data_IF_807874313023
#
_entry.id   IF_807874313023
#
_cell.length_a   1.000
_cell.length_b   1.000
_cell.length_c   1.000
_cell.angle_alpha   90.00
_cell.angle_beta   90.00
_cell.angle_gamma   90.00
#
_symmetry.space_group_name_H-M   'P 1'
#
loop_
_entity.id
_entity.type
_entity.pdbx_description
1 polymer ?
#
# COMPACT_ATOMS: atom_id res chain seq x y z
N UNK A 1 9.17 7.25 -15.80
CA UNK A 1 9.34 6.12 -14.80
C UNK A 1 8.39 6.92 -14.16
N UNK A 2 6.64 6.12 -14.58
CA UNK A 2 5.55 6.21 -13.86
C UNK A 2 5.85 5.34 -11.92
N UNK A 3 6.46 6.04 -11.67
CA UNK A 3 5.91 5.59 -9.93
C UNK A 3 4.37 5.08 -9.88
N UNK A 4 4.01 3.88 -10.20
CA UNK A 4 2.69 3.12 -10.27
C UNK A 4 2.49 3.56 -8.27
N UNK A 5 1.29 4.42 -8.32
CA UNK A 5 0.90 4.62 -7.58
C UNK A 5 -0.10 3.53 -7.18
N UNK A 6 0.20 2.10 -7.21
CA UNK A 6 -0.32 1.19 -6.77
C UNK A 6 0.35 0.31 -5.68
N UNK A 7 -0.29 -0.16 -4.60
CA UNK A 7 0.01 -0.85 -3.51
C UNK A 7 0.92 -2.44 -3.92
N UNK A 8 1.33 -2.89 -2.81
CA UNK A 8 1.93 -4.37 -3.18
C UNK A 8 0.30 -4.79 -3.68
N UNK A 9 1.37 -5.92 -4.53
CA UNK A 9 0.49 -7.01 -5.79
C UNK A 9 -0.58 -7.83 -4.81
N UNK A 10 -0.16 -8.02 -3.57
CA UNK A 10 -0.84 -8.82 -2.88
C UNK A 10 -2.29 -7.78 -2.03
N UNK A 11 -2.18 -6.89 -1.64
CA UNK A 11 -2.78 -5.89 -1.07
C UNK A 11 -3.81 -5.40 -1.90
N UNK A 12 -4.37 -5.70 -3.97
CA UNK A 12 -4.80 -5.57 -4.61
C UNK A 12 -6.06 -4.94 -4.01
N UNK A 13 -6.83 -6.52 -3.98
CA UNK A 13 -7.93 -6.56 -2.99
C UNK A 13 -8.23 -6.08 -2.21
N UNK A 14 -7.84 -5.66 -0.92
CA UNK A 14 -7.98 -5.23 0.09
C UNK A 14 -7.99 -3.84 -0.06
N UNK A 15 -7.18 -3.36 -1.04
CA UNK A 15 -7.30 -1.73 -1.53
C UNK A 15 -8.81 -1.37 -1.82
N UNK A 16 -9.20 -2.41 -2.78
CA UNK A 16 -10.60 -2.31 -3.28
C UNK A 16 -11.31 -2.45 -2.76
N UNK A 17 -11.21 -3.27 -1.83
CA UNK A 17 -12.89 -3.27 -0.62
C UNK A 17 -12.38 -2.35 0.25
N UNK A 18 -11.45 -1.72 0.49
CA UNK A 18 -11.75 -0.29 1.73
C UNK A 18 -11.74 1.59 0.70
N UNK A 19 -11.51 0.91 -0.91
CA UNK A 19 -12.29 2.10 -1.46
C UNK A 19 -13.63 1.75 -1.77
N UNK A 20 -14.17 0.57 -2.00
CA UNK A 20 -15.73 0.38 -1.79
C UNK A 20 -16.47 0.78 -0.40
N UNK A 21 -15.80 0.75 0.67
CA UNK A 21 -15.83 0.77 1.79
C UNK A 21 -16.05 2.23 2.02
N UNK A 22 -15.21 2.91 1.58
CA UNK A 22 -15.47 4.44 1.85
C UNK A 22 -16.44 5.31 1.03
N UNK A 23 -16.46 4.79 -0.08
CA UNK A 23 -17.53 5.33 -0.98
C UNK A 23 -19.36 5.43 -0.25
N UNK A 24 -19.15 3.84 0.24
CA UNK A 24 -20.03 3.44 0.86
C UNK A 24 -20.61 4.13 1.64
N UNK A 25 -19.59 4.19 2.95
CA UNK A 25 -19.64 4.86 4.15
C UNK A 25 -19.70 6.69 4.05
N UNK A 26 -19.27 7.10 2.65
CA UNK A 26 -19.71 8.56 2.45
C UNK A 26 -21.49 8.81 1.96
N UNK A 27 -21.31 8.00 1.01
CA UNK A 27 -23.02 7.91 0.46
C UNK A 27 -23.80 7.77 2.20
N UNK A 28 -23.95 6.67 3.28
CA UNK A 28 -24.35 6.76 4.15
C UNK A 28 -23.99 8.15 4.95
N UNK A 29 -23.10 8.68 5.00
CA UNK A 29 -22.94 10.55 5.64
C UNK A 29 -24.00 11.32 5.16
N UNK A 30 -24.16 11.13 4.02
CA UNK A 30 -25.47 11.96 3.25
C UNK A 30 -26.51 11.58 3.54
N UNK A 31 -27.11 10.48 3.51
CA UNK A 31 -28.20 9.83 4.27
C UNK A 31 -28.42 10.21 6.22
N UNK A 32 -27.24 10.35 6.22
CA UNK A 32 -27.46 10.74 7.97
C UNK A 32 -27.89 11.84 7.93
N UNK A 33 -27.44 12.76 6.96
CA UNK A 33 -27.86 14.21 6.96
C UNK A 33 -28.69 14.82 6.38
N UNK A 34 -29.52 13.32 5.47
CA UNK A 34 -30.75 14.40 5.22
C UNK A 34 -31.96 14.02 6.19
N UNK A 35 -31.65 12.90 7.12
CA UNK A 35 -32.31 12.12 8.32
C UNK A 35 -32.19 13.11 9.31
N UNK A 36 -31.06 14.24 9.41
CA UNK A 36 -31.32 14.68 10.44
C UNK A 36 -30.31 13.76 11.51
N UNK A 37 -29.87 12.94 11.16
CA UNK A 37 -29.52 11.39 12.55
C UNK A 37 -27.89 12.06 12.67
N UNK A 38 -27.66 12.72 13.62
CA UNK A 38 -26.33 13.08 14.32
C UNK A 38 -25.48 12.24 14.42
N UNK A 39 -25.96 10.66 15.01
CA UNK A 39 -25.18 10.06 15.78
C UNK A 39 -24.53 9.06 14.63
N UNK A 40 -25.66 8.39 13.45
CA UNK A 40 -25.06 7.90 12.50
C UNK A 40 -23.75 8.72 11.27
N UNK A 41 -24.29 9.89 11.77
CA UNK A 41 -23.70 11.01 10.56
C UNK A 41 -22.10 10.57 11.59
N UNK A 42 -22.08 10.91 12.29
CA UNK A 42 -20.47 10.84 13.38
C UNK A 42 -19.70 9.71 13.17
N UNK A 43 -20.43 8.60 13.28
CA UNK A 43 -20.65 7.30 13.16
C UNK A 43 -19.80 6.63 11.79
N UNK A 44 -20.07 7.35 11.12
CA UNK A 44 -19.81 6.82 9.60
C UNK A 44 -18.10 7.78 9.25
N UNK A 45 -18.42 8.90 10.14
CA UNK A 45 -17.28 9.94 10.06
C UNK A 45 -15.95 8.97 10.43
N UNK A 46 -16.10 8.58 12.13
CA UNK A 46 -15.65 7.72 12.26
C UNK A 46 -14.74 6.67 11.53
N UNK A 47 -15.59 5.32 11.06
CA UNK A 47 -15.46 4.63 10.12
C UNK A 47 -14.41 4.74 8.90
N UNK A 48 -15.47 6.24 8.08
CA UNK A 48 -14.57 6.54 6.99
C UNK A 48 -13.16 6.92 6.99
N UNK A 49 -13.09 7.85 8.09
CA UNK A 49 -11.38 8.25 8.79
C UNK A 49 -10.40 6.65 8.84
N UNK A 50 -11.03 5.71 9.43
CA UNK A 50 -10.44 4.28 9.58
C UNK A 50 -9.75 3.65 8.53
N UNK A 51 -10.44 3.61 7.67
CA UNK A 51 -10.93 3.12 6.25
C UNK A 51 -9.71 3.59 5.55
N UNK A 52 -9.73 5.02 5.55
CA UNK A 52 -8.87 6.09 4.98
C UNK A 52 -7.24 6.03 5.34
N UNK A 53 -7.32 5.82 7.04
CA UNK A 53 -5.75 5.82 7.55
C UNK A 53 -5.32 3.76 7.09
N UNK A 54 -6.11 3.19 7.44
CA UNK A 54 -5.92 1.89 6.52
C UNK A 54 -5.33 1.94 4.79
N UNK A 55 -6.20 2.71 4.04
CA UNK A 55 -5.77 2.83 3.13
C UNK A 55 -4.16 3.51 2.56
N UNK A 56 -3.78 4.45 3.50
CA UNK A 56 -2.34 4.99 3.51
C UNK A 56 -1.50 4.19 4.41
N UNK A 57 -1.92 3.09 5.46
CA UNK A 57 -0.77 2.15 5.47
C UNK A 57 -0.39 1.01 4.61
N UNK A 58 -1.47 1.00 3.51
CA UNK A 58 -1.52 0.56 2.43
C UNK A 58 0.27 0.70 1.12
N UNK A 59 -0.25 2.12 1.37
CA UNK A 59 0.78 2.73 0.21
C UNK A 59 2.08 2.37 0.36
N UNK A 60 1.87 3.13 1.90
CA UNK A 60 3.13 3.43 2.78
C UNK A 60 4.14 1.76 3.11
N UNK A 61 3.14 1.02 3.14
CA UNK A 61 4.28 -0.75 2.99
C UNK A 61 4.52 -0.52 1.41
N UNK A 62 3.74 -0.56 0.78
CA UNK A 62 4.73 -0.03 -0.84
C UNK A 62 5.71 0.65 -1.02
N UNK A 63 6.02 1.46 -0.35
CA UNK A 63 6.80 2.72 -0.18
C UNK A 63 7.90 2.18 0.32
N UNK A 64 8.13 1.76 1.29
CA UNK A 64 9.24 0.90 2.29
C UNK A 64 9.66 -0.51 1.34
N UNK A 65 9.48 -0.59 1.14
CA UNK A 65 8.66 -2.33 0.09
C UNK A 65 9.99 -1.50 -0.95
N UNK A 66 9.26 -0.87 -1.49
CA UNK A 66 10.27 -0.35 -3.00
C UNK A 66 11.86 0.45 -2.49
N UNK A 67 11.61 0.78 -1.32
CA UNK A 67 13.19 1.27 -0.82
C UNK A 67 14.02 0.27 -0.51
N UNK A 68 13.69 -0.77 0.27
CA UNK A 68 14.13 -1.84 0.49
C UNK A 68 14.39 -2.31 -0.60
N UNK A 69 14.39 -2.67 -1.76
CA UNK A 69 13.93 -3.30 -3.21
C UNK A 69 15.41 -2.30 -3.63
N UNK A 70 15.20 -1.46 -3.93
CA UNK A 70 16.00 -0.48 -4.45
C UNK A 70 17.89 -0.43 -3.52
N UNK A 71 17.44 -0.62 -2.13
CA UNK A 71 18.36 -0.70 -1.31
C UNK A 71 19.73 -1.66 -1.43
N UNK A 72 18.61 -2.63 -1.61
CA UNK A 72 19.28 -4.45 -2.57
C UNK A 72 19.87 -4.63 -3.27
N UNK A 73 19.23 -3.93 -4.56
CA UNK A 73 19.87 -3.67 -5.73
C UNK A 73 21.05 -2.84 -6.21
N UNK A 74 21.23 -1.59 -5.09
CA UNK A 74 22.76 -0.75 -4.75
C UNK A 74 23.61 -2.00 -4.18
N UNK A 75 23.31 -2.46 -3.34
CA UNK A 75 24.24 -3.73 -2.84
C UNK A 75 24.79 -4.63 -3.54
N UNK A 76 23.85 -4.81 -4.36
CA UNK A 76 24.24 -6.10 -5.08
C UNK A 76 25.07 -5.45 -6.71
N UNK A 77 24.53 -4.47 -7.02
CA UNK A 77 25.52 -3.59 -7.88
C UNK A 77 27.39 -3.69 -7.40
N UNK A 78 26.67 -2.95 -6.44
CA UNK A 78 28.43 -2.83 -5.37
C UNK A 78 29.16 -4.10 -5.13
N UNK A 79 28.98 -5.04 -4.80
CA UNK A 79 29.43 -6.47 -4.85
C UNK A 79 29.25 -6.78 -6.41
N UNK A 80 28.89 -6.94 -7.16
CA UNK A 80 29.21 -7.01 -8.68
C UNK A 80 30.76 -6.27 -9.05
N UNK A 81 30.60 -4.79 -8.88
CA UNK A 81 31.77 -3.98 -9.25
C UNK A 81 32.93 -4.83 -8.45
N UNK A 82 32.72 -5.15 -7.54
CA UNK A 82 34.07 -5.84 -6.54
C UNK A 82 34.58 -7.32 -6.95
N UNK A 83 33.82 -8.31 -7.92
CA UNK A 83 33.73 -9.17 -8.57
C UNK A 83 33.25 -10.04 -7.72
N UNK A 84 32.73 -9.98 -6.44
CA UNK A 84 32.07 -10.99 -5.40
C UNK A 84 30.80 -11.65 -6.42
N UNK A 85 30.34 -12.53 -6.73
CA UNK A 85 29.61 -13.24 -6.88
C UNK A 85 28.11 -13.73 -5.56
N UNK A 86 27.15 -12.83 -6.59
CA UNK A 86 25.83 -12.23 -5.78
C UNK A 86 24.97 -12.97 -5.83
N UNK A 87 25.09 -14.17 -6.47
CA UNK A 87 23.94 -15.04 -6.83
C UNK A 87 23.57 -15.71 -5.34
N UNK A 88 23.88 -15.88 -4.11
CA UNK A 88 23.73 -16.18 -2.79
C UNK A 88 22.59 -15.12 -2.45
N UNK A 89 23.02 -13.90 -2.66
CA UNK A 89 22.73 -12.56 -1.78
C UNK A 89 21.36 -12.24 -2.73
N UNK A 90 21.26 -12.63 -3.71
CA UNK A 90 19.85 -12.43 -5.05
C UNK A 90 19.15 -13.47 -4.73
N UNK A 91 19.21 -14.87 -4.05
CA UNK A 91 18.54 -15.89 -3.63
C UNK A 91 17.51 -15.78 -2.18
N UNK A 92 18.63 -15.14 -1.61
CA UNK A 92 18.13 -14.69 -0.32
C UNK A 92 17.34 -13.50 -0.16
N UNK A 93 17.15 -12.79 -0.83
CA UNK A 93 16.31 -11.60 -0.93
C UNK A 93 15.33 -11.31 -2.22
N UNK A 94 15.15 -12.42 -2.91
CA UNK A 94 14.32 -12.90 -3.93
C UNK A 94 12.64 -12.70 -3.96
N UNK A 95 12.44 -12.68 -2.92
CA UNK A 95 11.04 -12.08 -2.72
C UNK A 95 10.94 -10.61 -2.85
N UNK A 96 11.67 -9.92 -2.50
CA UNK A 96 11.60 -8.22 -2.17
C UNK A 96 12.62 -8.06 -3.89
N UNK A 97 12.95 -8.43 -4.41
CA UNK A 97 14.13 -8.11 -5.88
C UNK A 97 12.76 -8.66 -7.31
N UNK A 98 11.85 -9.29 -7.02
CA UNK A 98 11.19 -9.64 -8.29
C UNK A 98 9.58 -9.42 -8.94
N UNK A 99 9.24 -8.53 -7.51
CA UNK A 99 7.64 -7.87 -7.77
C UNK A 99 7.77 -6.43 -8.34
N UNK A 100 8.84 -6.06 -9.27
CA UNK A 100 9.07 -4.57 -10.04
C UNK A 100 9.07 -5.14 -11.02
N UNK A 101 9.51 -6.29 -11.86
CA UNK A 101 9.42 -6.38 -12.96
C UNK A 101 7.94 -6.58 -13.93
#
# INVERSE_FOLDING_TARGET
MSLSRQVLERDTKKLEIVEEFIEYGESQQKLALQENNQKQFETWVKEVRLARREKASLYREKEKYDEESERIRKMILDLQIRGVKVEMVRRAHYPVLERVM
#
